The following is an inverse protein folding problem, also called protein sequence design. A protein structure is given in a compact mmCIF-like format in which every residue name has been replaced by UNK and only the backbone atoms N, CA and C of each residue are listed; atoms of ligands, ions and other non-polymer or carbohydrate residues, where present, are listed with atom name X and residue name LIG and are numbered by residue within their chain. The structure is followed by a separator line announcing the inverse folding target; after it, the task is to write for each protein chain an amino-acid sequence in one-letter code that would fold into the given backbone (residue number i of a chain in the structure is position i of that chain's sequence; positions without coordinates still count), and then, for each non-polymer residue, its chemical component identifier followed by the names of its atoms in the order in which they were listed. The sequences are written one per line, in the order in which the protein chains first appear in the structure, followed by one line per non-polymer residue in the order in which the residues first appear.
data_IF_054128078132
#
_entry.id   IF_054128078132
#
_cell.length_a   1.000
_cell.length_b   1.000
_cell.length_c   1.000
_cell.angle_alpha   90.00
_cell.angle_beta   90.00
_cell.angle_gamma   90.00
#
_symmetry.space_group_name_H-M   'P 1'
#
loop_
_entity.id
_entity.type
_entity.pdbx_description
1 polymer ?
#
# COMPACT_ATOMS: atom_id res chain seq x y z
N UNK A 1 -13.58 -3.65 29.29
CA UNK A 1 -13.20 -3.90 29.04
C UNK A 1 -12.89 -4.32 28.60
N UNK A 2 -12.35 -4.67 28.08
CA UNK A 2 -11.69 -4.86 28.47
C UNK A 2 -11.21 -5.18 27.16
N UNK A 3 -10.33 -6.49 27.89
CA UNK A 3 -9.78 -6.66 26.76
C UNK A 3 -10.01 -6.06 25.31
N UNK A 4 -9.98 -4.91 25.85
CA UNK A 4 -10.48 -3.68 24.26
C UNK A 4 -9.14 -3.58 24.22
N UNK A 5 -8.32 -2.98 23.90
CA UNK A 5 -7.28 -2.85 23.46
C UNK A 5 -5.72 -3.66 23.01
N UNK A 6 -6.59 -4.79 23.01
CA UNK A 6 -5.10 -6.02 22.54
C UNK A 6 -5.67 -5.90 21.30
N UNK A 7 -4.57 -5.67 20.42
CA UNK A 7 -4.65 -5.58 19.03
C UNK A 7 -3.61 -6.78 18.33
N UNK A 8 -4.49 -7.61 17.62
CA UNK A 8 -3.93 -9.02 17.11
C UNK A 8 -1.84 -8.29 16.41
N UNK A 9 -1.06 -9.39 16.27
CA UNK A 9 0.32 -9.36 15.93
C UNK A 9 -0.22 -9.18 14.45
N UNK A 10 -0.87 -9.00 13.42
CA UNK A 10 -1.21 -8.82 12.12
C UNK A 10 -1.59 -7.14 11.63
N UNK A 11 -2.36 -7.18 12.97
CA UNK A 11 -2.69 -5.50 12.87
C UNK A 11 -1.43 -4.57 13.13
N UNK A 12 -1.01 -5.26 14.55
CA UNK A 12 0.55 -4.66 14.60
C UNK A 12 1.42 -4.12 13.48
N UNK A 13 1.76 -5.48 12.76
CA UNK A 13 2.72 -5.58 11.95
C UNK A 13 2.18 -4.57 10.14
N UNK A 14 1.03 -4.69 10.09
CA UNK A 14 0.28 -3.73 9.35
C UNK A 14 0.56 -2.06 9.52
N UNK A 15 0.06 -2.15 10.40
CA UNK A 15 0.81 -0.24 11.69
C UNK A 15 2.15 -0.28 11.54
N UNK A 16 2.76 -0.92 11.86
CA UNK A 16 4.71 -0.82 11.46
C UNK A 16 4.80 -0.71 9.84
N UNK A 17 3.76 -1.57 9.27
CA UNK A 17 4.77 -1.48 7.35
C UNK A 17 4.52 -0.11 7.21
N UNK A 18 2.50 0.14 7.55
CA UNK A 18 2.25 1.58 6.84
C UNK A 18 3.34 2.50 7.30
N UNK A 19 3.53 2.70 8.70
CA UNK A 19 4.32 4.33 9.47
C UNK A 19 5.66 3.67 8.70
N UNK A 20 6.55 2.74 8.51
CA UNK A 20 7.67 2.51 7.53
C UNK A 20 7.39 3.05 6.19
N UNK A 21 6.00 2.86 5.52
CA UNK A 21 6.32 2.81 3.78
C UNK A 21 5.40 4.41 3.79
N UNK A 22 5.35 5.22 5.10
CA UNK A 22 4.95 6.71 4.65
C UNK A 22 6.13 7.43 4.11
N UNK A 23 5.46 8.58 3.04
CA UNK A 23 6.24 8.98 3.00
C UNK A 23 7.69 8.44 1.76
N UNK A 24 7.54 7.19 1.84
CA UNK A 24 8.45 7.09 0.58
C UNK A 24 7.61 7.62 -0.58
N UNK A 25 8.81 7.90 -1.72
CA UNK A 25 8.57 7.97 -2.61
C UNK A 25 8.65 7.15 -4.12
N UNK A 26 7.58 7.07 -4.82
CA UNK A 26 7.45 5.59 -5.81
C UNK A 26 8.16 6.27 -7.26
N UNK A 27 8.52 5.76 -8.55
CA UNK A 27 8.65 6.05 -9.66
C UNK A 27 7.30 5.06 -10.24
N UNK A 28 6.67 4.50 -10.06
CA UNK A 28 5.57 3.64 -10.71
C UNK A 28 4.83 2.57 -10.26
N UNK A 29 3.75 2.71 -10.02
CA UNK A 29 2.88 1.47 -9.30
C UNK A 29 1.76 0.92 -10.40
N UNK A 30 2.53 -0.71 -10.41
CA UNK A 30 1.89 -1.34 -10.99
C UNK A 30 0.56 -2.54 -10.28
N UNK A 31 -0.41 -2.66 -11.06
CA UNK A 31 -1.34 -3.61 -10.35
C UNK A 31 -1.65 -5.16 -11.14
N UNK A 32 -1.77 -6.02 -10.45
CA UNK A 32 -1.61 -7.45 -10.67
C UNK A 32 -3.12 -7.75 -11.46
N UNK A 33 -3.12 -8.13 -11.76
CA UNK A 33 -4.31 -8.41 -12.33
C UNK A 33 -4.48 -10.14 -12.71
N UNK A 34 -5.77 -10.95 -12.18
CA UNK A 34 -5.31 -12.85 -11.83
C UNK A 34 -5.31 -13.14 -13.22
N UNK A 35 -6.14 -12.56 -14.69
CA UNK A 35 -5.50 -13.42 -15.48
C UNK A 35 -4.64 -12.53 -16.22
N UNK A 36 -4.22 -11.33 -15.97
CA UNK A 36 -3.28 -10.54 -17.13
C UNK A 36 -2.09 -10.20 -16.26
N UNK A 37 -0.58 -9.94 -17.60
CA UNK A 37 0.46 -9.65 -16.95
C UNK A 37 -0.20 -8.22 -15.80
N UNK A 38 0.90 -8.09 -15.35
CA UNK A 38 0.86 -6.39 -14.33
C UNK A 38 0.64 -5.74 -15.41
N UNK A 39 0.16 -4.37 -14.84
CA UNK A 39 0.05 -3.21 -15.46
C UNK A 39 0.37 -1.91 -14.85
N UNK A 40 0.98 -1.11 -15.50
CA UNK A 40 1.62 -0.07 -14.72
C UNK A 40 0.10 1.05 -14.29
N UNK A 41 -0.62 1.74 -13.06
CA UNK A 41 -1.57 2.30 -13.10
C UNK A 41 -1.57 3.65 -12.92
N UNK A 42 -0.40 4.30 -12.22
CA UNK A 42 0.30 5.59 -11.93
C UNK A 42 1.44 5.57 -11.92
N UNK A 43 2.19 6.71 -12.62
CA UNK A 43 3.77 6.95 -12.29
C UNK A 43 4.03 7.99 -11.24
N UNK A 44 5.20 8.03 -10.62
CA UNK A 44 5.36 9.32 -10.17
C UNK A 44 4.41 9.22 -8.91
N UNK A 45 5.08 9.63 -7.34
CA UNK A 45 4.20 9.90 -6.58
C UNK A 45 5.11 9.08 -5.19
N UNK A 46 4.26 8.48 -4.05
CA UNK A 46 4.32 8.76 -2.88
C UNK A 46 3.60 7.67 -2.05
N UNK A 47 3.57 6.93 -1.11
CA UNK A 47 2.98 6.43 -0.10
C UNK A 47 2.84 6.89 1.04
N UNK A 48 1.40 7.08 1.67
CA UNK A 48 0.77 8.11 2.66
C UNK A 48 -0.33 7.56 3.49
N UNK A 49 0.05 7.50 4.43
CA UNK A 49 -0.89 7.19 5.65
C UNK A 49 -1.48 8.74 6.02
N UNK A 50 -3.02 8.23 6.11
CA UNK A 50 -4.01 9.56 6.78
C UNK A 50 -5.26 9.01 7.19
N UNK A 51 -5.75 9.57 8.47
CA UNK A 51 -6.65 8.82 9.53
C UNK A 51 -6.90 7.56 9.63
N UNK A 52 -5.68 6.43 9.19
CA UNK A 52 -6.13 5.01 9.75
C UNK A 52 -6.03 4.53 8.10
N UNK A 53 -5.87 5.21 7.05
CA UNK A 53 -6.06 4.83 5.58
C UNK A 53 -4.57 4.70 4.86
N UNK A 54 -4.39 3.79 4.20
CA UNK A 54 -3.06 3.81 3.76
C UNK A 54 -3.16 4.09 2.11
N UNK A 55 -2.96 5.10 1.49
CA UNK A 55 -3.11 5.92 0.09
C UNK A 55 -1.57 5.58 -0.82
N UNK A 56 -1.80 5.19 -1.97
CA UNK A 56 -1.12 5.00 -3.11
C UNK A 56 -1.34 6.62 -3.87
N UNK A 57 -0.59 7.85 -3.70
CA UNK A 57 -0.64 8.27 -4.70
C UNK A 57 0.32 8.83 -6.11
N UNK A 58 0.00 8.56 -6.79
CA UNK A 58 0.23 8.77 -8.51
C UNK A 58 -0.21 9.52 -9.50
N UNK A 59 0.37 9.82 -10.25
CA UNK A 59 0.29 10.46 -11.65
C UNK A 59 -1.06 11.60 -10.68
N UNK A 60 -0.89 12.32 -9.60
CA UNK A 60 -1.35 13.36 -9.14
C UNK A 60 -2.61 13.25 -8.82
N UNK A 61 -2.93 11.90 -8.44
CA UNK A 61 -4.12 11.76 -7.16
C UNK A 61 -3.92 10.53 -6.87
N UNK A 62 -5.01 10.04 -5.74
CA UNK A 62 -5.20 9.05 -5.23
C UNK A 62 -5.45 7.75 -6.16
N UNK A 63 -4.95 6.74 -6.31
CA UNK A 63 -5.00 5.71 -7.41
C UNK A 63 -5.54 4.25 -6.47
N UNK A 64 -5.20 4.70 -4.89
CA UNK A 64 -5.42 3.51 -4.08
C UNK A 64 -5.80 4.12 -2.94
N UNK A 65 -6.54 3.74 -1.80
CA UNK A 65 -6.77 3.96 -0.41
C UNK A 65 -7.45 2.30 0.21
N UNK A 66 -7.07 2.33 1.80
CA UNK A 66 -7.19 0.84 1.94
C UNK A 66 -6.84 1.72 3.35
N UNK A 67 -8.14 0.74 4.38
CA UNK A 67 -7.80 0.85 5.89
C UNK A 67 -6.64 0.16 6.04
N UNK A 68 -5.31 0.72 6.82
CA UNK A 68 -4.41 -0.05 7.59
C UNK A 68 -4.28 -0.95 8.01
N UNK A 69 -5.43 -1.27 9.03
CA UNK A 69 -5.44 -2.56 9.71
C UNK A 69 -5.75 -4.06 9.14
N UNK A 70 -6.31 -3.54 7.54
CA UNK A 70 -6.89 -4.33 6.97
C UNK A 70 -6.62 -4.87 5.21
N UNK A 71 -5.13 -3.63 5.25
CA UNK A 71 -4.42 -4.16 4.12
C UNK A 71 -2.77 -4.81 4.33
N UNK A 72 -3.18 -5.81 3.72
CA UNK A 72 -1.19 -6.52 3.68
C UNK A 72 -0.29 -5.52 2.70
N UNK A 73 1.11 -6.17 3.67
CA UNK A 73 2.33 -5.40 3.02
C UNK A 73 3.03 -6.22 3.05
N UNK A 74 3.89 -6.33 1.79
CA UNK A 74 5.23 -7.02 2.10
C UNK A 74 6.18 -6.73 1.10
N UNK A 75 7.45 -6.87 1.52
CA UNK A 75 8.59 -6.04 0.89
C UNK A 75 8.96 -6.78 -0.65
N UNK A 76 9.30 -6.48 -1.60
CA UNK A 76 9.61 -6.69 -2.65
C UNK A 76 11.39 -7.70 -2.24
N UNK A 77 11.76 -8.86 -2.93
CA UNK A 77 12.77 -9.46 -2.52
C UNK A 77 14.28 -8.09 -2.97
N UNK A 78 14.04 -7.83 -3.58
CA UNK A 78 15.01 -6.49 -4.30
C UNK A 78 15.31 -5.32 -3.14
N UNK A 79 13.81 -5.45 -2.37
CA UNK A 79 13.61 -4.24 -1.08
C UNK A 79 13.85 -2.74 -2.20
N UNK A 80 13.64 -3.14 -3.93
CA UNK A 80 13.00 -2.04 -3.97
C UNK A 80 11.56 -1.38 -4.45
N UNK A 81 10.60 -2.18 -3.50
CA UNK A 81 9.51 -1.54 -3.63
C UNK A 81 8.81 -2.70 -2.22
N UNK A 82 7.43 -2.41 -2.84
CA UNK A 82 6.36 -3.21 -1.84
C UNK A 82 5.26 -3.77 -2.34
N UNK A 83 4.43 -4.64 -2.38
CA UNK A 83 3.09 -5.24 -2.46
C UNK A 83 2.22 -4.67 -1.48
N UNK A 84 0.95 -4.00 -1.88
CA UNK A 84 0.19 -3.72 -1.37
C UNK A 84 -1.39 -4.02 -1.55
N UNK A 85 -2.45 -5.05 -0.82
CA UNK A 85 -3.45 -5.51 -1.03
C UNK A 85 -4.20 -5.17 0.17
N UNK A 86 -5.08 -5.01 -0.68
CA UNK A 86 -6.77 -4.95 0.35
C UNK A 86 -7.63 -4.22 -0.61
N UNK A 87 -8.56 -4.25 0.38
CA UNK A 87 -9.65 -3.28 -0.44
C UNK A 87 -9.76 -1.67 -0.38
N UNK A 88 -10.00 -1.39 -1.70
CA UNK A 88 -9.82 -0.44 -2.10
C UNK A 88 -11.42 0.39 -2.32
N UNK A 89 -10.94 1.82 -0.89
CA UNK A 89 -12.29 2.12 -0.63
C UNK A 89 -12.70 3.41 -1.74
N UNK A 90 -11.72 3.37 -3.07
CA UNK A 90 -12.44 4.29 -3.92
C UNK A 90 -13.11 3.29 -5.31
N UNK A 91 -12.99 2.12 -5.01
CA UNK A 91 -13.59 1.17 -5.97
C UNK A 91 -14.44 -0.33 -5.49
N UNK A 92 -14.17 0.20 -3.68
CA UNK A 92 -15.03 -1.12 -3.19
C UNK A 92 -14.38 -2.21 -3.62
N UNK A 93 -13.57 -2.66 -4.21
CA UNK A 93 -12.83 -4.04 -4.56
C UNK A 93 -11.43 -4.20 -4.24
N UNK A 94 -11.42 -5.64 -4.27
CA UNK A 94 -9.70 -6.37 -3.47
C UNK A 94 -8.71 -5.51 -4.93
N UNK A 95 -7.99 -5.05 -4.45
CA UNK A 95 -6.46 -4.90 -5.28
C UNK A 95 -5.44 -5.20 -5.05
N UNK A 96 -4.31 -5.67 -5.47
CA UNK A 96 -3.06 -6.01 -5.60
C UNK A 96 -1.90 -5.11 -6.14
N UNK A 97 -1.31 -4.19 -5.49
CA UNK A 97 -0.69 -3.34 -6.04
C UNK A 97 0.61 -3.87 -5.98
N UNK A 98 1.83 -2.63 -6.99
CA UNK A 98 3.23 -3.32 -6.25
C UNK A 98 3.66 -1.74 -6.57
N UNK A 99 4.72 -1.40 -5.82
CA UNK A 99 4.82 0.08 -5.82
C UNK A 99 5.90 -0.29 -6.05
N UNK A 100 7.16 0.41 -7.29
CA UNK A 100 8.48 0.69 -6.96
C UNK A 100 9.13 1.67 -6.71
N UNK A 101 9.90 1.98 -5.88
CA UNK A 101 10.71 3.24 -5.38
C UNK A 101 11.26 3.57 -5.95
N UNK A 102 11.87 5.27 -5.79
CA UNK A 102 12.22 5.57 -6.26
C UNK A 102 13.69 5.45 -6.10
N UNK A 103 14.85 5.11 -7.40
CA UNK A 103 15.79 4.99 -7.07
C UNK A 103 16.62 6.16 -6.08
N UNK A 104 17.39 5.67 -5.18
CA UNK A 104 18.17 6.95 -4.36
C UNK A 104 19.14 6.58 -5.33
N UNK A 105 20.00 8.12 -5.61
CA UNK A 105 21.20 8.30 -5.99
C UNK A 105 21.98 8.32 -5.34
#
# INVERSE_FOLDING_TARGET
MFGLGKVSKEVKFRRKMAKKLHGMHIKYVMERLPDEDDVIIGREGALLTRDGEFIVFSSQHDVFRSKIDETDFSELMSLGGAIITGVDLLSGKERSLIAHYTDRA
#
